data_IF_393469571603
#
_entry.id   IF_393469571603
#
_cell.length_a   1.000
_cell.length_b   1.000
_cell.length_c   1.000
_cell.angle_alpha   90.00
_cell.angle_beta   90.00
_cell.angle_gamma   90.00
#
_symmetry.space_group_name_H-M   'P 1'
#
loop_
_entity.id
_entity.type
_entity.pdbx_description
1 polymer ?
2 polymer ?
3 non-polymer ?
4 non-polymer ?
5 water ?
#
# COMPACT_ATOMS: atom_id res chain seq x y z
N UNK A 8 -8.25 -22.96 7.69
CA UNK A 8 -7.54 -21.63 7.61
C UNK A 8 -7.14 -21.23 6.16
N UNK A 9 -7.14 -19.93 5.91
CA UNK A 9 -6.85 -19.45 4.57
C UNK A 9 -5.47 -18.90 4.47
N UNK A 10 -4.90 -18.85 3.27
CA UNK A 10 -3.58 -18.27 3.05
C UNK A 10 -3.79 -16.81 2.66
N UNK A 11 -2.93 -15.90 3.13
CA UNK A 11 -3.04 -14.48 2.71
C UNK A 11 -2.97 -14.41 1.18
N UNK A 12 -3.75 -13.49 0.59
CA UNK A 12 -3.65 -13.23 -0.85
C UNK A 12 -2.18 -12.82 -1.13
N UNK A 13 -1.54 -13.41 -2.19
CA UNK A 13 -0.16 -13.06 -2.46
C UNK A 13 0.04 -11.64 -2.98
N UNK A 14 1.13 -11.02 -2.58
CA UNK A 14 1.44 -9.66 -3.02
C UNK A 14 1.93 -9.65 -4.48
N UNK A 15 1.77 -8.50 -5.17
CA UNK A 15 2.33 -8.35 -6.52
C UNK A 15 2.79 -6.90 -6.53
N UNK A 16 3.71 -6.58 -7.44
CA UNK A 16 4.18 -5.20 -7.54
C UNK A 16 3.02 -4.23 -7.86
N UNK A 17 3.14 -2.98 -7.40
CA UNK A 17 2.19 -1.95 -7.74
C UNK A 17 2.38 -1.55 -9.19
N UNK A 18 3.54 -1.82 -9.79
CA UNK A 18 3.77 -1.47 -11.19
C UNK A 18 4.14 -0.01 -11.36
N UNK A 19 4.54 0.41 -12.58
CA UNK A 19 4.94 1.82 -12.81
C UNK A 19 3.82 2.86 -12.78
N UNK A 20 2.57 2.43 -12.87
CA UNK A 20 1.48 3.43 -12.86
C UNK A 20 0.75 3.51 -11.52
N UNK A 21 1.34 2.96 -10.47
CA UNK A 21 0.70 2.97 -9.17
C UNK A 21 0.08 4.35 -8.77
N UNK A 22 0.39 5.47 -9.45
CA UNK A 22 -0.35 6.69 -8.98
C UNK A 22 -1.73 6.96 -9.76
N UNK A 23 -2.00 6.19 -10.77
CA UNK A 23 -3.26 6.44 -11.48
C UNK A 23 -4.25 6.04 -10.44
N UNK A 24 -3.91 4.95 -9.78
CA UNK A 24 -4.86 4.50 -8.84
C UNK A 24 -4.70 5.11 -7.53
N UNK A 25 -3.49 5.39 -7.09
CA UNK A 25 -3.47 5.85 -5.73
C UNK A 25 -3.43 7.37 -5.53
N UNK A 26 -2.99 8.11 -6.56
CA UNK A 26 -2.93 9.60 -6.50
C UNK A 26 -3.42 10.14 -7.85
N UNK A 27 -4.65 9.84 -8.25
CA UNK A 27 -5.13 10.31 -9.55
C UNK A 27 -4.97 11.78 -9.86
N UNK A 28 -5.28 12.60 -8.86
CA UNK A 28 -5.14 14.05 -8.93
C UNK A 28 -3.84 14.49 -9.52
N UNK A 29 -2.77 13.75 -9.24
CA UNK A 29 -1.43 14.03 -9.70
C UNK A 29 -1.07 13.35 -11.00
N UNK A 30 -2.03 12.68 -11.61
CA UNK A 30 -1.74 12.05 -12.87
C UNK A 30 -2.73 12.78 -13.74
N UNK A 31 -3.27 13.85 -13.19
CA UNK A 31 -4.22 14.67 -13.91
C UNK A 31 -5.60 14.03 -14.19
N UNK A 32 -6.04 13.17 -13.28
CA UNK A 32 -7.31 12.47 -13.43
C UNK A 32 -8.23 12.96 -12.33
N UNK A 33 -9.22 13.75 -12.72
CA UNK A 33 -10.11 14.29 -11.71
C UNK A 33 -11.36 13.49 -11.64
N UNK A 34 -11.32 12.39 -10.92
CA UNK A 34 -12.48 11.53 -10.83
C UNK A 34 -13.11 11.63 -9.44
N UNK A 35 -12.33 12.04 -8.43
CA UNK A 35 -12.84 12.11 -7.06
C UNK A 35 -12.95 13.54 -6.53
N UNK A 36 -13.93 13.82 -5.68
CA UNK A 36 -14.09 15.14 -5.10
C UNK A 36 -13.12 15.28 -3.98
N UNK A 37 -13.05 14.26 -3.12
CA UNK A 37 -12.11 14.25 -2.01
C UNK A 37 -10.90 13.34 -2.32
N UNK A 38 -9.72 13.91 -2.33
CA UNK A 38 -8.51 13.19 -2.68
C UNK A 38 -7.56 13.04 -1.51
N UNK A 39 -6.98 11.86 -1.38
CA UNK A 39 -6.04 11.61 -0.30
C UNK A 39 -4.71 12.17 -0.65
N UNK A 40 -3.99 12.71 0.33
CA UNK A 40 -2.69 13.29 -0.01
C UNK A 40 -1.64 13.22 1.11
N UNK A 41 -0.59 14.00 0.97
CA UNK A 41 0.56 13.99 1.88
C UNK A 41 0.57 15.07 2.94
N UNK A 42 -0.58 15.65 3.21
CA UNK A 42 -0.64 16.66 4.24
C UNK A 42 -1.49 16.16 5.43
N UNK A 43 -0.83 15.86 6.54
CA UNK A 43 -1.52 15.32 7.70
C UNK A 43 -1.93 16.39 8.71
N UNK A 44 -1.51 17.62 8.46
CA UNK A 44 -1.82 18.72 9.38
C UNK A 44 -3.06 19.44 8.97
N UNK A 45 -4.05 19.44 9.86
CA UNK A 45 -5.29 20.18 9.65
C UNK A 45 -5.08 21.44 10.51
N UNK A 46 -5.93 22.42 10.34
CA UNK A 46 -5.71 23.68 11.06
C UNK A 46 -5.72 23.61 12.59
N UNK A 47 -6.45 22.65 13.14
CA UNK A 47 -6.49 22.51 14.60
C UNK A 47 -5.66 21.38 15.15
N UNK A 48 -4.86 20.76 14.28
CA UNK A 48 -4.05 19.64 14.69
C UNK A 48 -3.04 20.07 15.70
N UNK A 49 -2.89 19.30 16.76
CA UNK A 49 -1.92 19.64 17.77
C UNK A 49 -0.52 19.09 17.49
N UNK A 50 0.48 19.79 17.99
CA UNK A 50 1.83 19.33 17.86
C UNK A 50 2.74 20.19 17.06
N UNK A 51 4.02 19.88 17.11
CA UNK A 51 4.92 20.67 16.30
C UNK A 51 5.00 20.18 14.85
N UNK A 52 4.75 21.10 13.96
CA UNK A 52 4.76 20.87 12.55
C UNK A 52 6.17 20.53 12.05
N UNK A 53 6.29 19.51 11.19
CA UNK A 53 7.58 19.15 10.67
C UNK A 53 7.37 18.75 9.23
N UNK A 54 8.42 18.85 8.43
CA UNK A 54 8.33 18.40 7.05
C UNK A 54 9.28 17.20 6.93
N UNK A 55 8.81 16.10 6.35
CA UNK A 55 9.63 14.90 6.16
C UNK A 55 9.91 14.74 4.66
N UNK A 56 11.17 14.68 4.27
CA UNK A 56 11.45 14.54 2.84
C UNK A 56 12.70 13.74 2.55
N UNK A 57 12.81 13.30 1.30
CA UNK A 57 13.97 12.52 0.92
C UNK A 57 13.83 12.02 -0.47
N UNK A 58 14.65 11.03 -0.80
CA UNK A 58 14.58 10.40 -2.13
C UNK A 58 14.76 8.92 -1.85
N UNK A 59 14.34 8.10 -2.82
CA UNK A 59 14.52 6.66 -2.74
C UNK A 59 15.46 6.29 -3.88
N UNK A 60 16.52 5.54 -3.58
CA UNK A 60 17.53 5.16 -4.58
C UNK A 60 17.58 3.66 -4.88
N UNK A 61 17.88 3.31 -6.13
CA UNK A 61 17.98 1.89 -6.48
C UNK A 61 19.42 1.49 -6.24
N UNK A 62 19.77 0.25 -6.59
CA UNK A 62 21.09 -0.30 -6.35
C UNK A 62 22.22 0.39 -7.06
N UNK A 63 21.92 1.24 -8.04
CA UNK A 63 22.99 1.94 -8.73
C UNK A 63 23.01 3.41 -8.30
N UNK A 64 22.14 3.78 -7.37
CA UNK A 64 22.15 5.15 -6.91
C UNK A 64 21.24 6.05 -7.67
N UNK A 65 20.44 5.51 -8.54
CA UNK A 65 19.52 6.32 -9.28
C UNK A 65 18.22 6.48 -8.44
N UNK A 66 17.69 7.71 -8.35
CA UNK A 66 16.46 7.86 -7.57
C UNK A 66 15.26 7.29 -8.35
N UNK A 67 14.32 6.68 -7.63
CA UNK A 67 13.12 6.12 -8.23
C UNK A 67 12.14 7.25 -8.44
N UNK A 68 11.68 7.43 -9.66
CA UNK A 68 10.74 8.50 -9.88
C UNK A 68 9.34 7.94 -10.01
N UNK A 69 9.19 6.63 -9.81
CA UNK A 69 7.86 6.03 -9.89
C UNK A 69 7.42 5.46 -8.55
N UNK A 70 8.06 5.88 -7.46
CA UNK A 70 7.73 5.30 -6.18
C UNK A 70 6.47 5.84 -5.48
N UNK A 71 5.75 5.02 -4.72
CA UNK A 71 4.57 5.49 -3.95
C UNK A 71 4.88 5.23 -2.46
N UNK A 72 4.73 6.24 -1.62
CA UNK A 72 5.09 6.09 -0.19
C UNK A 72 3.94 6.45 0.71
N UNK A 73 3.71 5.69 1.79
CA UNK A 73 2.69 6.04 2.75
C UNK A 73 3.37 6.01 4.12
N UNK A 74 2.85 6.82 5.06
CA UNK A 74 3.36 6.80 6.39
C UNK A 74 2.16 6.63 7.33
N UNK A 75 2.40 6.08 8.53
CA UNK A 75 1.37 5.82 9.55
C UNK A 75 2.05 6.22 10.86
N UNK A 76 1.39 7.09 11.64
CA UNK A 76 2.03 7.54 12.89
C UNK A 76 1.01 7.95 13.95
N UNK A 77 1.49 8.11 15.17
CA UNK A 77 0.68 8.50 16.33
C UNK A 77 0.56 10.02 16.38
N UNK A 78 -0.36 10.52 17.21
CA UNK A 78 -0.53 11.97 17.29
C UNK A 78 0.57 12.53 18.20
N UNK A 79 0.40 13.82 18.60
CA UNK A 79 1.44 14.43 19.44
C UNK A 79 1.66 13.80 20.83
N UNK A 80 0.66 13.10 21.34
CA UNK A 80 0.77 12.45 22.64
C UNK A 80 1.05 10.97 22.55
N UNK A 81 1.34 10.50 21.34
CA UNK A 81 1.65 9.10 21.17
C UNK A 81 0.43 8.20 21.15
N UNK A 82 -0.70 8.73 20.70
CA UNK A 82 -1.92 7.95 20.59
C UNK A 82 -2.28 7.82 19.12
N UNK A 83 -2.63 6.59 18.71
CA UNK A 83 -3.01 6.35 17.32
C UNK A 83 -4.47 6.64 17.06
N UNK A 84 -4.80 7.30 15.93
CA UNK A 84 -6.20 7.59 15.63
C UNK A 84 -6.80 6.29 15.01
N UNK A 85 -6.91 5.28 15.88
CA UNK A 85 -7.41 3.98 15.44
C UNK A 85 -8.16 3.30 16.53
N UNK A 86 -9.26 2.62 16.16
CA UNK A 86 -10.01 1.88 17.16
C UNK A 86 -9.17 0.78 17.81
N UNK A 87 -8.07 0.36 17.19
CA UNK A 87 -7.24 -0.70 17.78
C UNK A 87 -6.29 -0.16 18.84
N UNK A 88 -6.25 1.17 19.03
CA UNK A 88 -5.36 1.69 20.05
C UNK A 88 -6.06 1.44 21.42
N UNK A 89 -5.33 0.78 22.31
CA UNK A 89 -5.88 0.41 23.60
C UNK A 89 -5.31 1.21 24.77
N UNK A 90 -4.77 2.40 24.51
CA UNK A 90 -4.22 3.18 25.60
C UNK A 90 -5.30 3.82 26.50
N UNK A 91 -6.53 3.91 26.04
CA UNK A 91 -7.53 4.49 26.91
C UNK A 91 -7.27 5.97 27.04
N UNK A 92 -6.52 6.54 26.10
CA UNK A 92 -6.28 7.97 26.10
C UNK A 92 -7.03 8.54 24.90
N UNK A 93 -7.42 9.80 25.00
CA UNK A 93 -8.13 10.40 23.89
C UNK A 93 -7.09 10.85 22.87
N UNK A 94 -7.38 10.58 21.61
CA UNK A 94 -6.49 10.99 20.52
C UNK A 94 -6.89 12.40 20.06
N UNK A 95 -5.94 13.12 19.41
CA UNK A 95 -6.20 14.42 18.82
C UNK A 95 -7.36 14.18 17.79
N UNK A 96 -8.52 14.86 17.92
CA UNK A 96 -9.61 14.61 16.96
C UNK A 96 -9.40 15.19 15.57
N UNK A 97 -8.33 15.94 15.39
CA UNK A 97 -8.09 16.52 14.06
C UNK A 97 -6.84 15.99 13.44
N UNK A 98 -6.73 14.67 13.44
CA UNK A 98 -5.53 13.97 12.95
C UNK A 98 -5.83 12.54 12.43
N UNK A 99 -5.56 12.36 11.14
CA UNK A 99 -5.80 11.10 10.45
C UNK A 99 -4.65 10.11 10.72
N UNK A 100 -3.46 10.63 10.92
CA UNK A 100 -2.28 9.82 11.20
C UNK A 100 -1.69 9.11 9.97
N UNK A 101 -2.30 9.29 8.80
CA UNK A 101 -1.80 8.61 7.59
C UNK A 101 -1.75 9.59 6.41
N UNK A 102 -0.83 9.33 5.47
CA UNK A 102 -0.81 10.12 4.27
C UNK A 102 -0.13 9.33 3.17
N UNK A 103 -0.17 9.86 1.97
CA UNK A 103 0.40 9.15 0.86
C UNK A 103 1.02 10.18 -0.07
N UNK A 104 2.12 9.79 -0.72
CA UNK A 104 2.76 10.69 -1.67
C UNK A 104 3.56 9.93 -2.72
N UNK A 105 3.90 10.60 -3.80
CA UNK A 105 4.72 9.96 -4.83
C UNK A 105 5.95 10.85 -4.97
N UNK A 106 6.98 10.42 -5.69
CA UNK A 106 8.18 11.23 -5.89
C UNK A 106 7.92 12.20 -7.03
N UNK A 107 8.56 13.34 -7.04
CA UNK A 107 8.38 14.28 -8.16
C UNK A 107 8.95 13.61 -9.42
N UNK A 108 8.22 13.59 -10.53
CA UNK A 108 8.71 12.89 -11.74
C UNK A 108 10.07 13.35 -12.29
N UNK A 109 10.46 14.58 -12.01
CA UNK A 109 11.73 15.04 -12.50
C UNK A 109 12.83 14.78 -11.50
N UNK A 110 12.69 15.35 -10.31
CA UNK A 110 13.71 15.22 -9.27
C UNK A 110 13.78 13.94 -8.47
N UNK A 111 12.62 13.35 -8.20
CA UNK A 111 12.59 12.14 -7.39
C UNK A 111 12.38 12.51 -5.91
N UNK A 112 12.22 13.79 -5.57
CA UNK A 112 11.99 14.08 -4.16
C UNK A 112 10.59 13.78 -3.73
N UNK A 113 10.44 13.25 -2.51
CA UNK A 113 9.09 13.02 -1.98
C UNK A 113 9.00 13.81 -0.65
N UNK A 114 7.79 14.11 -0.15
CA UNK A 114 7.66 14.81 1.14
C UNK A 114 6.28 14.64 1.75
N UNK A 115 6.21 14.93 3.06
CA UNK A 115 4.95 14.95 3.75
C UNK A 115 5.02 16.16 4.72
N UNK A 116 3.86 16.73 5.02
CA UNK A 116 3.73 17.76 6.04
C UNK A 116 2.99 17.04 7.14
N UNK A 117 3.60 16.93 8.31
CA UNK A 117 2.93 16.23 9.40
C UNK A 117 3.39 16.82 10.73
N UNK A 118 3.23 16.08 11.82
CA UNK A 118 3.74 16.59 13.08
C UNK A 118 4.65 15.54 13.69
N UNK A 119 5.50 15.96 14.63
CA UNK A 119 6.41 15.05 15.27
C UNK A 119 5.60 14.18 16.23
N UNK A 120 5.60 12.84 16.01
CA UNK A 120 4.80 12.01 16.95
C UNK A 120 5.38 11.89 18.34
N UNK A 121 4.48 11.70 19.30
CA UNK A 121 4.90 11.48 20.67
C UNK A 121 5.25 10.01 20.80
N UNK A 122 5.90 9.66 21.90
CA UNK A 122 6.34 8.30 22.14
C UNK A 122 5.17 7.37 22.43
N UNK A 123 5.28 6.13 21.93
CA UNK A 123 4.22 5.12 22.04
C UNK A 123 4.72 3.93 22.89
N UNK A 124 3.84 3.34 23.73
CA UNK A 124 4.25 2.19 24.54
C UNK A 124 4.80 1.09 23.64
N UNK A 125 5.79 0.38 24.14
CA UNK A 125 6.34 -0.76 23.45
C UNK A 125 5.78 -1.99 24.20
N UNK A 126 6.29 -3.16 23.88
CA UNK A 126 5.79 -4.35 24.56
C UNK A 126 6.33 -4.49 25.97
N UNK A 127 5.58 -5.23 26.80
CA UNK A 127 5.97 -5.49 28.21
C UNK A 127 6.43 -4.26 28.98
N UNK A 128 5.64 -3.20 28.96
CA UNK A 128 5.96 -1.98 29.69
C UNK A 128 7.10 -1.12 29.15
N UNK A 129 7.63 -1.42 27.98
CA UNK A 129 8.73 -0.59 27.47
C UNK A 129 8.12 0.63 26.78
N UNK A 130 8.95 1.59 26.42
CA UNK A 130 8.51 2.78 25.72
C UNK A 130 9.28 2.89 24.40
N UNK A 131 8.58 3.11 23.29
CA UNK A 131 9.31 3.20 22.05
C UNK A 131 9.73 4.64 21.80
N UNK A 132 10.83 4.87 21.10
CA UNK A 132 11.21 6.25 20.77
C UNK A 132 10.22 6.71 19.72
N UNK A 133 10.02 8.06 19.53
CA UNK A 133 9.10 8.60 18.52
C UNK A 133 9.57 8.03 17.15
N UNK A 134 8.62 7.62 16.33
CA UNK A 134 8.92 7.09 15.03
C UNK A 134 7.70 7.21 14.14
N UNK A 135 7.95 7.17 12.83
CA UNK A 135 6.89 7.15 11.83
C UNK A 135 7.04 5.83 11.06
N UNK A 136 5.96 5.09 10.86
CA UNK A 136 6.03 3.86 10.08
C UNK A 136 5.84 4.23 8.61
N UNK A 137 6.71 3.67 7.77
CA UNK A 137 6.71 4.04 6.36
C UNK A 137 6.72 2.79 5.45
N UNK A 138 5.98 2.86 4.32
CA UNK A 138 5.98 1.73 3.41
C UNK A 138 6.21 2.27 2.02
N UNK A 139 6.92 1.48 1.21
CA UNK A 139 7.29 1.84 -0.16
C UNK A 139 6.75 0.83 -1.21
N UNK A 140 6.14 1.34 -2.28
CA UNK A 140 5.66 0.51 -3.38
C UNK A 140 6.24 1.06 -4.70
N UNK A 141 6.58 0.19 -5.66
CA UNK A 141 7.06 0.66 -6.95
C UNK A 141 7.23 -0.54 -7.88
N UNK A 142 7.32 -0.22 -9.17
CA UNK A 142 7.62 -1.20 -10.21
C UNK A 142 8.89 -1.89 -9.66
N UNK A 143 9.03 -3.21 -9.79
CA UNK A 143 10.22 -3.88 -9.31
C UNK A 143 10.22 -4.33 -7.86
N UNK A 144 9.29 -3.77 -7.10
CA UNK A 144 9.17 -4.12 -5.70
C UNK A 144 7.99 -5.05 -5.63
N UNK A 145 8.23 -6.35 -5.32
CA UNK A 145 7.15 -7.31 -5.29
C UNK A 145 6.26 -7.28 -4.10
N UNK A 146 6.80 -6.83 -2.98
CA UNK A 146 6.01 -6.70 -1.77
C UNK A 146 6.39 -5.34 -1.17
N UNK A 147 5.40 -4.57 -0.71
CA UNK A 147 5.70 -3.28 -0.07
C UNK A 147 6.78 -3.43 1.01
N UNK A 148 7.76 -2.54 0.98
CA UNK A 148 8.88 -2.56 1.96
C UNK A 148 8.56 -1.68 3.14
N UNK A 149 8.66 -2.26 4.36
CA UNK A 149 8.32 -1.53 5.57
C UNK A 149 9.61 -1.03 6.23
N UNK A 150 9.59 0.21 6.72
CA UNK A 150 10.75 0.68 7.45
C UNK A 150 10.20 1.66 8.51
N UNK A 151 11.08 2.25 9.31
CA UNK A 151 10.61 3.24 10.28
C UNK A 151 11.59 4.41 10.20
N UNK A 152 11.11 5.58 10.58
CA UNK A 152 11.89 6.80 10.58
C UNK A 152 11.96 7.24 12.08
N UNK A 153 13.16 7.38 12.58
CA UNK A 153 13.40 7.89 13.94
C UNK A 153 14.05 9.28 13.74
N UNK A 154 14.21 10.04 14.81
CA UNK A 154 14.70 11.42 14.70
C UNK A 154 16.02 11.59 15.42
N UNK A 155 17.00 12.21 14.75
CA UNK A 155 18.31 12.36 15.35
C UNK A 155 18.35 13.24 16.61
N UNK A 156 17.33 14.06 16.84
CA UNK A 156 17.34 14.86 18.06
C UNK A 156 16.67 14.12 19.24
N UNK A 157 16.41 12.81 19.09
CA UNK A 157 15.79 12.05 20.17
C UNK A 157 16.81 10.95 20.50
N UNK A 158 18.06 11.33 20.57
CA UNK A 158 19.12 10.35 20.83
C UNK A 158 18.93 9.57 22.14
N UNK A 159 18.50 10.26 23.17
CA UNK A 159 18.24 9.61 24.46
C UNK A 159 17.16 8.49 24.33
N UNK A 160 16.02 8.84 23.73
CA UNK A 160 14.93 7.91 23.51
C UNK A 160 15.34 6.80 22.56
N UNK A 161 16.08 7.16 21.51
CA UNK A 161 16.52 6.16 20.52
C UNK A 161 17.40 5.08 21.13
N UNK A 162 18.25 5.47 22.08
CA UNK A 162 19.13 4.50 22.69
C UNK A 162 18.35 3.46 23.51
N UNK A 163 17.11 3.76 23.88
CA UNK A 163 16.35 2.82 24.69
C UNK A 163 15.21 2.20 23.84
N UNK A 164 15.17 2.48 22.55
CA UNK A 164 14.11 1.92 21.71
C UNK A 164 14.29 0.40 21.51
N UNK A 165 13.24 -0.37 21.79
CA UNK A 165 13.29 -1.83 21.66
C UNK A 165 13.57 -2.29 20.24
N UNK A 166 12.87 -1.73 19.27
CA UNK A 166 13.10 -2.15 17.88
C UNK A 166 14.49 -1.81 17.41
N UNK A 167 14.97 -0.60 17.66
CA UNK A 167 16.32 -0.27 17.24
C UNK A 167 17.36 -1.14 17.92
N UNK A 168 17.17 -1.45 19.20
CA UNK A 168 18.14 -2.27 19.89
C UNK A 168 18.11 -3.68 19.39
N UNK A 169 17.04 -4.08 18.71
CA UNK A 169 16.97 -5.45 18.27
C UNK A 169 17.78 -5.66 17.00
N UNK A 170 18.36 -4.57 16.46
CA UNK A 170 19.18 -4.68 15.25
C UNK A 170 20.61 -4.80 15.77
N UNK A 171 21.26 -5.96 15.54
CA UNK A 171 22.62 -6.22 16.07
C UNK A 171 23.76 -5.45 15.41
N UNK A 172 23.54 -4.93 14.22
CA UNK A 172 24.57 -4.17 13.52
C UNK A 172 24.34 -2.67 13.84
N UNK A 173 25.24 -2.05 14.59
CA UNK A 173 24.97 -0.68 14.90
C UNK A 173 25.11 0.18 13.67
N UNK A 174 25.90 -0.25 12.71
CA UNK A 174 26.03 0.55 11.50
C UNK A 174 24.71 0.60 10.70
N UNK A 175 23.87 -0.41 10.88
CA UNK A 175 22.61 -0.45 10.15
C UNK A 175 21.53 0.36 10.90
N UNK A 176 21.67 0.45 12.21
CA UNK A 176 20.69 1.23 13.00
C UNK A 176 20.67 2.65 12.49
N UNK A 177 21.81 3.17 12.09
CA UNK A 177 21.79 4.57 11.67
C UNK A 177 21.00 4.86 10.41
N UNK A 178 20.79 3.85 9.56
CA UNK A 178 20.01 4.10 8.36
C UNK A 178 18.57 4.49 8.69
N UNK A 179 18.15 4.25 9.94
CA UNK A 179 16.75 4.58 10.29
C UNK A 179 16.51 5.94 10.96
N UNK A 180 17.58 6.73 11.08
CA UNK A 180 17.53 8.03 11.74
C UNK A 180 17.54 9.20 10.75
N UNK A 181 16.45 9.99 10.72
CA UNK A 181 16.40 11.14 9.85
C UNK A 181 17.19 12.31 10.48
N UNK A 182 17.74 13.20 9.64
CA UNK A 182 18.48 14.36 10.15
C UNK A 182 17.66 15.62 10.15
N UNK A 183 17.60 16.29 11.28
CA UNK A 183 16.85 17.52 11.48
C UNK A 183 17.61 18.69 10.87
N UNK A 184 16.90 19.54 10.14
CA UNK A 184 17.46 20.72 9.51
C UNK A 184 16.41 21.81 9.70
N UNK A 185 16.81 23.07 9.61
CA UNK A 185 15.87 24.18 9.79
C UNK A 185 15.83 25.19 8.65
N UNK A 186 15.03 24.88 7.63
CA UNK A 186 14.87 25.73 6.45
C UNK A 186 13.88 26.86 6.70
N UNK A 187 14.39 28.08 6.89
CA UNK A 187 13.58 29.28 7.12
C UNK A 187 12.46 29.09 8.09
N UNK A 188 12.81 28.86 9.35
CA UNK A 188 11.79 28.66 10.36
C UNK A 188 11.19 27.26 10.41
N UNK A 189 11.05 26.59 9.27
CA UNK A 189 10.47 25.25 9.28
C UNK A 189 11.43 24.16 9.72
N UNK A 190 10.91 23.19 10.46
CA UNK A 190 11.76 22.09 10.85
C UNK A 190 11.55 21.01 9.76
N UNK A 191 12.66 20.53 9.21
CA UNK A 191 12.67 19.50 8.16
C UNK A 191 13.49 18.32 8.59
N UNK A 192 13.01 17.12 8.31
CA UNK A 192 13.80 15.92 8.64
C UNK A 192 14.06 15.29 7.29
N UNK A 193 15.33 15.03 7.01
CA UNK A 193 15.72 14.46 5.73
C UNK A 193 15.89 12.96 5.94
N UNK A 194 15.20 12.16 5.12
CA UNK A 194 15.35 10.71 5.30
C UNK A 194 15.45 10.08 3.92
N UNK A 195 16.65 9.68 3.53
CA UNK A 195 16.83 9.06 2.21
C UNK A 195 16.79 7.56 2.41
N UNK A 196 16.24 6.88 1.43
CA UNK A 196 16.11 5.42 1.54
C UNK A 196 16.93 4.77 0.44
N UNK A 197 17.81 3.86 0.81
CA UNK A 197 18.61 3.11 -0.17
C UNK A 197 18.08 1.69 -0.14
N UNK A 198 17.45 1.30 -1.23
CA UNK A 198 16.84 -0.04 -1.28
C UNK A 198 17.87 -1.16 -1.35
N UNK A 199 19.04 -0.89 -1.87
CA UNK A 199 19.97 -1.98 -2.11
C UNK A 199 21.40 -1.51 -2.16
N UNK A 200 22.30 -2.22 -1.52
CA UNK A 200 23.69 -1.85 -1.66
C UNK A 200 24.34 -1.32 -0.42
N UNK A 201 25.25 -0.39 -0.63
CA UNK A 201 25.94 0.18 0.51
C UNK A 201 24.96 1.06 1.28
N UNK A 202 25.02 0.96 2.60
CA UNK A 202 24.12 1.72 3.45
C UNK A 202 22.68 1.46 3.17
N UNK A 203 22.41 0.25 2.74
CA UNK A 203 21.04 -0.19 2.47
C UNK A 203 20.16 0.07 3.69
N UNK A 204 19.02 0.71 3.50
CA UNK A 204 18.11 0.98 4.60
C UNK A 204 17.57 -0.36 5.19
N UNK A 205 17.41 -0.42 6.52
CA UNK A 205 16.87 -1.61 7.16
C UNK A 205 15.35 -1.74 6.81
N UNK A 206 14.91 -2.93 6.43
CA UNK A 206 13.48 -3.09 6.17
C UNK A 206 13.01 -4.16 7.12
N UNK A 207 11.76 -4.04 7.53
CA UNK A 207 11.18 -4.97 8.48
C UNK A 207 10.10 -5.88 7.94
N UNK A 208 9.98 -7.07 8.57
CA UNK A 208 8.84 -7.95 8.31
C UNK A 208 7.99 -7.68 9.54
N UNK A 209 6.84 -7.00 9.42
CA UNK A 209 6.09 -6.63 10.63
C UNK A 209 4.86 -7.47 10.95
N UNK B 4 -13.22 -10.25 24.43
CA UNK B 4 -12.02 -10.66 23.58
C UNK B 4 -10.88 -9.63 23.56
N UNK B 5 -9.69 -10.03 23.99
CA UNK B 5 -8.52 -9.14 23.97
C UNK B 5 -7.65 -9.63 22.78
N UNK B 6 -7.35 -8.73 21.85
CA UNK B 6 -6.59 -9.12 20.69
C UNK B 6 -5.10 -9.03 20.89
N UNK B 7 -4.38 -10.00 20.32
CA UNK B 7 -2.93 -10.04 20.41
C UNK B 7 -2.33 -9.61 19.10
N UNK B 8 -1.26 -10.24 18.64
CA UNK B 8 -0.66 -9.76 17.36
C UNK B 8 -1.24 -10.42 16.11
N UNK B 9 -0.96 -9.84 14.92
CA UNK B 9 -1.32 -10.54 13.69
C UNK B 9 -0.43 -11.79 13.55
N UNK B 10 -0.99 -12.85 12.96
CA UNK B 10 -0.21 -14.05 12.67
C UNK B 10 0.97 -13.59 11.79
N UNK B 11 2.11 -14.23 11.95
CA UNK B 11 3.30 -13.95 11.15
C UNK B 11 2.97 -14.09 9.62
N UNK B 12 3.51 -13.21 8.78
CA UNK B 12 3.28 -13.34 7.33
C UNK B 12 4.05 -14.59 6.89
N UNK B 13 3.44 -15.45 6.05
CA UNK B 13 4.11 -16.70 5.60
C UNK B 13 4.86 -16.32 4.33
N UNK B 14 6.15 -16.08 4.45
CA UNK B 14 6.93 -15.63 3.32
C UNK B 14 6.93 -16.61 2.15
N UNK B 15 6.67 -17.91 2.40
CA UNK B 15 6.66 -18.85 1.28
C UNK B 15 5.37 -18.70 0.46
N UNK B 16 4.42 -17.93 0.97
CA UNK B 16 3.18 -17.76 0.20
C UNK B 16 3.20 -16.48 -0.67
N UNK B 17 4.37 -15.81 -0.74
CA UNK B 17 4.48 -14.56 -1.44
C UNK B 17 5.71 -14.60 -2.35
N UNK B 18 5.79 -13.67 -3.30
CA UNK B 18 6.98 -13.70 -4.13
C UNK B 18 8.18 -13.28 -3.27
N UNK B 19 9.41 -13.58 -3.71
CA UNK B 19 10.58 -13.14 -2.95
C UNK B 19 10.88 -11.74 -3.49
N UNK B 20 11.75 -10.99 -2.85
CA UNK B 20 12.05 -9.64 -3.31
C UNK B 20 12.89 -9.69 -4.61
N UNK B 21 13.86 -10.57 -4.63
CA UNK B 21 14.73 -10.70 -5.78
C UNK B 21 14.15 -11.77 -6.68
N UNK B 22 13.76 -11.39 -7.87
CA UNK B 22 13.18 -12.35 -8.81
C UNK B 22 13.80 -11.96 -10.17
N UNK B 23 14.92 -12.57 -10.51
CA UNK B 23 15.57 -12.24 -11.79
C UNK B 23 14.77 -12.25 -13.12
N UNK B 24 13.67 -13.00 -13.22
CA UNK B 24 12.91 -13.01 -14.44
C UNK B 24 12.08 -11.74 -14.59
N UNK B 25 11.95 -10.97 -13.50
CA UNK B 25 11.26 -9.68 -13.51
C UNK B 25 12.46 -8.71 -13.35
N UNK B 26 12.99 -8.26 -14.49
CA UNK B 26 14.21 -7.52 -14.50
C UNK B 26 14.33 -6.29 -13.62
N UNK B 27 13.26 -5.52 -13.49
CA UNK B 27 13.31 -4.33 -12.66
C UNK B 27 13.54 -4.69 -11.21
N UNK B 28 13.25 -5.91 -10.81
CA UNK B 28 13.49 -6.23 -9.39
C UNK B 28 14.99 -6.39 -9.07
N UNK B 29 15.83 -6.60 -10.09
CA UNK B 29 17.24 -6.85 -9.81
C UNK B 29 17.94 -5.72 -9.01
N UNK B 30 17.61 -4.48 -9.32
CA UNK B 30 18.22 -3.35 -8.58
C UNK B 30 17.30 -2.72 -7.57
N UNK B 31 16.09 -3.29 -7.39
CA UNK B 31 15.15 -2.73 -6.42
C UNK B 31 14.76 -3.70 -5.34
N UNK B 32 15.68 -4.62 -5.02
CA UNK B 32 15.45 -5.60 -3.97
C UNK B 32 16.59 -5.52 -2.99
N UNK B 33 16.27 -5.49 -1.68
CA UNK B 33 17.32 -5.43 -0.67
C UNK B 33 18.20 -6.64 -0.72
N UNK B 34 19.48 -6.48 -0.42
CA UNK B 34 20.37 -7.60 -0.41
C UNK B 34 20.30 -8.22 0.98
N UNK B 35 20.02 -7.43 2.02
CA UNK B 35 19.93 -7.99 3.36
C UNK B 35 18.55 -8.62 3.59
N UNK B 36 18.52 -9.60 4.47
CA UNK B 36 17.26 -10.22 4.84
C UNK B 36 16.41 -9.16 5.61
N UNK B 37 15.09 -9.29 5.59
CA UNK B 37 14.22 -8.42 6.35
C UNK B 37 14.41 -8.79 7.80
N UNK B 38 14.29 -7.77 8.66
CA UNK B 38 14.43 -7.96 10.10
C UNK B 38 13.03 -8.12 10.68
N UNK B 39 12.74 -9.29 11.27
CA UNK B 39 11.40 -9.52 11.85
C UNK B 39 11.33 -8.92 13.23
N UNK B 40 10.24 -8.20 13.52
CA UNK B 40 10.07 -7.61 14.82
C UNK B 40 8.81 -8.12 15.47
N UNK B 41 8.75 -8.04 16.79
CA UNK B 41 7.53 -8.41 17.46
C UNK B 41 6.59 -7.15 17.36
N UNK B 42 5.29 -7.36 17.12
CA UNK B 42 4.41 -6.23 16.94
C UNK B 42 4.07 -5.43 18.19
N UNK B 43 3.86 -4.14 17.94
CA UNK B 43 3.48 -3.18 18.93
C UNK B 43 2.23 -2.48 18.43
N UNK B 44 1.78 -1.49 19.19
CA UNK B 44 0.64 -0.72 18.78
C UNK B 44 0.83 -0.11 17.37
N UNK B 45 2.07 0.17 16.97
CA UNK B 45 2.31 0.74 15.65
C UNK B 45 1.87 -0.19 14.51
N UNK B 46 2.07 -1.49 14.68
CA UNK B 46 1.77 -2.46 13.63
C UNK B 46 0.31 -2.96 13.68
N UNK B 47 -0.34 -2.85 14.81
CA UNK B 47 -1.71 -3.36 14.87
C UNK B 47 -2.78 -2.34 14.67
N UNK B 48 -2.40 -1.07 14.53
CA UNK B 48 -3.39 -0.02 14.28
C UNK B 48 -3.31 0.41 12.78
N UNK B 49 -4.32 1.14 12.33
CA UNK B 49 -4.41 1.64 10.97
C UNK B 49 -5.46 2.75 10.96
N UNK B 50 -5.44 3.58 9.91
CA UNK B 50 -6.41 4.68 9.86
C UNK B 50 -7.84 4.34 9.52
N UNK B 51 -8.75 5.27 9.78
CA UNK B 51 -10.14 5.04 9.45
C UNK B 51 -10.56 6.06 8.39
N UNK B 52 -11.24 5.61 7.33
CA UNK B 52 -11.72 6.50 6.25
C UNK B 52 -13.25 6.51 6.36
N UNK B 53 -13.86 7.70 6.31
CA UNK B 53 -15.31 7.75 6.42
C UNK B 53 -16.03 7.71 5.08
N UNK B 54 -17.14 6.98 5.05
CA UNK B 54 -17.90 6.82 3.85
C UNK B 54 -18.44 8.16 3.32
N UNK B 55 -18.64 9.11 4.20
CA UNK B 55 -19.15 10.44 3.84
C UNK B 55 -18.39 11.16 2.78
N UNK B 56 -17.08 10.92 2.73
CA UNK B 56 -16.20 11.57 1.77
C UNK B 56 -16.18 10.90 0.35
N UNK B 57 -16.75 9.71 0.21
CA UNK B 57 -16.76 9.00 -1.09
C UNK B 57 -17.90 9.51 -1.97
N UNK B 58 -17.67 9.74 -3.26
CA UNK B 58 -18.73 10.20 -4.14
C UNK B 58 -19.60 9.04 -4.61
N UNK B 59 -20.79 9.30 -5.18
CA UNK B 59 -21.67 8.22 -5.62
C UNK B 59 -21.17 7.30 -6.72
N UNK B 60 -20.26 7.79 -7.55
CA UNK B 60 -19.76 6.99 -8.64
C UNK B 60 -18.31 6.52 -8.41
N UNK B 61 -17.84 6.60 -7.17
CA UNK B 61 -16.42 6.21 -6.91
C UNK B 61 -16.13 4.73 -7.25
N UNK B 62 -17.14 3.88 -7.22
CA UNK B 62 -16.94 2.44 -7.53
C UNK B 62 -17.51 2.12 -8.88
N UNK B 63 -17.71 3.13 -9.71
CA UNK B 63 -18.32 2.86 -11.04
C UNK B 63 -17.39 3.44 -12.12
N UNK B 64 -16.45 2.60 -12.57
CA UNK B 64 -15.46 3.08 -13.52
C UNK B 64 -16.03 3.26 -14.93
N UNK B 65 -17.24 2.79 -15.15
CA UNK B 65 -17.87 3.00 -16.44
C UNK B 65 -18.38 4.47 -16.52
N UNK B 66 -18.95 4.97 -15.43
CA UNK B 66 -19.47 6.33 -15.45
C UNK B 66 -18.68 7.40 -14.74
N UNK B 67 -17.67 7.06 -13.94
CA UNK B 67 -17.09 8.15 -13.17
C UNK B 67 -16.18 9.10 -13.89
N UNK B 68 -15.91 8.80 -15.16
CA UNK B 68 -15.06 9.68 -15.95
C UNK B 68 -15.71 9.85 -17.32
N UNK B 69 -16.96 9.50 -17.43
CA UNK B 69 -17.63 9.61 -18.72
C UNK B 69 -18.02 11.06 -18.93
N UNK B 70 -17.68 11.60 -20.08
CA UNK B 70 -18.02 13.01 -20.41
C UNK B 70 -19.05 13.08 -21.57
N UNK B 71 -18.68 12.67 -22.78
CA UNK B 71 -19.59 12.71 -23.93
C UNK B 71 -20.30 11.44 -24.19
N UNK B 72 -19.79 10.34 -23.67
CA UNK B 72 -20.45 9.08 -23.93
C UNK B 72 -19.94 8.06 -22.96
N UNK B 73 -20.19 6.80 -23.29
CA UNK B 73 -19.74 5.69 -22.47
C UNK B 73 -18.37 5.20 -22.96
N UNK B 74 -17.59 4.63 -22.05
CA UNK B 74 -16.29 4.12 -22.49
C UNK B 74 -16.55 2.89 -23.39
N UNK B 75 -15.61 2.55 -24.28
CA UNK B 75 -15.71 1.42 -25.20
C UNK B 75 -15.10 0.21 -24.47
N UNK B 76 -15.72 -0.96 -24.58
CA UNK B 76 -15.15 -2.12 -23.93
C UNK B 76 -16.23 -3.01 -23.34
N UNK B 77 -15.79 -4.10 -22.69
CA UNK B 77 -16.70 -5.09 -22.13
C UNK B 77 -17.14 -4.70 -20.73
N UNK B 78 -18.45 -4.51 -20.55
CA UNK B 78 -19.00 -4.12 -19.28
C UNK B 78 -18.94 -5.29 -18.33
N UNK B 79 -18.29 -5.10 -17.19
CA UNK B 79 -18.21 -6.17 -16.20
C UNK B 79 -18.36 -5.65 -14.78
N UNK B 80 -18.97 -6.46 -13.94
CA UNK B 80 -19.10 -6.20 -12.52
C UNK B 80 -18.08 -7.16 -11.84
N UNK B 81 -17.37 -6.68 -10.83
CA UNK B 81 -16.47 -7.53 -10.05
C UNK B 81 -16.95 -7.39 -8.59
N UNK B 82 -17.12 -8.51 -7.91
CA UNK B 82 -17.54 -8.43 -6.50
C UNK B 82 -16.94 -9.56 -5.74
N UNK B 83 -17.02 -9.47 -4.41
CA UNK B 83 -16.46 -10.56 -3.63
C UNK B 83 -16.38 -10.14 -2.17
N UNK B 84 -15.63 -10.91 -1.41
CA UNK B 84 -15.50 -10.69 0.03
C UNK B 84 -14.07 -10.62 0.47
N UNK B 85 -13.82 -9.75 1.43
CA UNK B 85 -12.50 -9.58 2.01
C UNK B 85 -12.62 -10.22 3.43
N UNK B 86 -11.72 -11.14 3.74
CA UNK B 86 -11.77 -11.76 5.06
C UNK B 86 -10.39 -11.90 5.60
N UNK B 87 -10.23 -12.19 6.89
CA UNK B 87 -8.87 -12.39 7.35
C UNK B 87 -8.57 -13.89 7.27
N UNK B 88 -7.33 -14.26 7.56
CA UNK B 88 -6.95 -15.65 7.45
C UNK B 88 -7.70 -16.64 8.32
N UNK B 89 -8.32 -16.15 9.38
CA UNK B 89 -9.13 -17.05 10.21
C UNK B 89 -10.60 -17.00 9.76
N UNK B 90 -10.85 -16.43 8.58
CA UNK B 90 -12.21 -16.42 8.07
C UNK B 90 -13.13 -15.29 8.54
N UNK B 91 -12.67 -14.34 9.34
CA UNK B 91 -13.57 -13.27 9.79
C UNK B 91 -13.71 -12.17 8.75
N UNK B 92 -14.91 -11.60 8.57
CA UNK B 92 -15.01 -10.53 7.57
C UNK B 92 -14.18 -9.31 7.98
N UNK B 93 -13.74 -8.56 6.98
CA UNK B 93 -12.94 -7.39 7.19
C UNK B 93 -13.90 -6.25 6.82
N UNK B 94 -14.32 -5.52 7.84
CA UNK B 94 -15.31 -4.44 7.70
C UNK B 94 -14.73 -3.07 7.51
N UNK B 95 -15.32 -2.30 6.61
CA UNK B 95 -14.90 -0.91 6.37
C UNK B 95 -13.44 -0.72 5.96
N UNK B 96 -12.95 -1.68 5.20
CA UNK B 96 -11.61 -1.62 4.69
C UNK B 96 -11.69 -0.80 3.37
N UNK B 97 -10.63 -0.05 3.09
CA UNK B 97 -10.61 0.79 1.90
C UNK B 97 -9.97 -0.02 0.78
N UNK B 98 -10.73 -0.20 -0.28
CA UNK B 98 -10.26 -0.94 -1.47
C UNK B 98 -10.12 0.06 -2.59
N UNK B 99 -8.89 0.22 -3.08
CA UNK B 99 -8.64 1.10 -4.23
C UNK B 99 -8.21 0.31 -5.45
N UNK B 100 -8.70 0.65 -6.64
CA UNK B 100 -8.32 -0.14 -7.84
C UNK B 100 -7.88 0.76 -8.99
N UNK B 101 -7.02 0.29 -9.88
CA UNK B 101 -6.66 1.10 -11.04
C UNK B 101 -6.33 0.10 -12.14
N UNK B 102 -6.46 0.51 -13.40
CA UNK B 102 -6.29 -0.43 -14.48
C UNK B 102 -6.18 0.36 -15.77
N UNK B 103 -5.82 -0.39 -16.81
CA UNK B 103 -5.72 0.13 -18.19
C UNK B 103 -7.10 0.16 -18.80
N UNK B 104 -7.23 0.77 -19.98
CA UNK B 104 -8.56 0.72 -20.60
C UNK B 104 -8.69 -0.54 -21.47
N UNK B 105 -9.70 -0.61 -22.32
CA UNK B 105 -9.93 -1.82 -23.16
C UNK B 105 -8.79 -2.10 -24.15
N UNK B 106 -8.00 -1.08 -24.47
CA UNK B 106 -6.90 -1.21 -25.39
C UNK B 106 -5.64 -1.64 -24.65
N UNK B 107 -5.69 -1.64 -23.33
CA UNK B 107 -4.46 -1.97 -22.61
C UNK B 107 -3.65 -0.68 -22.40
N UNK B 108 -4.29 0.50 -22.51
CA UNK B 108 -3.60 1.76 -22.36
C UNK B 108 -3.98 2.44 -21.03
N UNK B 109 -2.98 2.90 -20.30
CA UNK B 109 -3.23 3.56 -19.03
C UNK B 109 -3.31 5.04 -19.30
N UNK B 110 -4.05 5.76 -18.48
CA UNK B 110 -4.19 7.18 -18.66
C UNK B 110 -3.10 7.78 -17.76
N UNK B 111 -1.86 7.62 -18.20
CA UNK B 111 -0.68 8.04 -17.46
C UNK B 111 0.20 8.71 -18.48
N UNK B 112 0.95 9.73 -18.01
CA UNK B 112 1.81 10.41 -19.00
C UNK B 112 2.86 9.51 -19.71
N UNK B 113 3.41 8.60 -18.94
CA UNK B 113 4.46 7.73 -19.43
C UNK B 113 3.99 6.55 -20.27
N UNK B 114 2.70 6.42 -20.49
CA UNK B 114 2.26 5.26 -21.28
C UNK B 114 2.07 5.70 -22.71
N UNK B 115 2.97 5.30 -23.58
CA UNK B 115 2.85 5.69 -24.96
C UNK B 115 2.57 4.53 -25.92
N UNK B 116 1.92 3.47 -25.40
CA UNK B 116 1.56 2.35 -26.23
C UNK B 116 0.56 2.83 -27.30
N UNK B 117 0.62 2.24 -28.45
CA UNK B 117 -0.24 2.61 -29.54
C UNK B 117 -1.70 2.23 -29.30
N UNK B 118 -1.97 1.34 -28.33
CA UNK B 118 -3.35 1.00 -28.03
C UNK B 118 -4.06 2.33 -27.78
N UNK B 119 -5.24 2.50 -28.33
CA UNK B 119 -5.89 3.81 -28.24
C UNK B 119 -6.44 4.19 -26.89
N UNK B 120 -6.31 5.48 -26.55
CA UNK B 120 -6.89 6.10 -25.36
C UNK B 120 -8.42 6.22 -25.49
N UNK B 121 -9.12 6.19 -24.38
CA UNK B 121 -10.58 6.27 -24.45
C UNK B 121 -10.90 7.55 -23.70
N UNK B 122 -11.44 8.57 -24.37
CA UNK B 122 -11.75 9.83 -23.68
C UNK B 122 -12.79 9.72 -22.58
N UNK B 123 -13.54 8.62 -22.54
CA UNK B 123 -14.55 8.45 -21.50
C UNK B 123 -14.21 7.47 -20.43
N UNK B 124 -12.95 7.06 -20.35
CA UNK B 124 -12.51 6.16 -19.33
C UNK B 124 -11.33 6.72 -18.53
N UNK B 125 -11.45 6.62 -17.21
CA UNK B 125 -10.41 7.12 -16.31
C UNK B 125 -9.57 5.94 -15.80
N UNK B 126 -10.21 4.92 -15.28
CA UNK B 126 -9.40 3.79 -14.84
C UNK B 126 -9.08 3.67 -13.35
N UNK B 127 -9.73 4.45 -12.50
CA UNK B 127 -9.45 4.29 -11.08
C UNK B 127 -10.81 4.39 -10.27
N UNK B 128 -10.91 3.62 -9.17
CA UNK B 128 -12.12 3.59 -8.35
C UNK B 128 -11.75 3.24 -6.91
N UNK B 129 -12.70 3.33 -5.99
CA UNK B 129 -12.41 2.97 -4.61
C UNK B 129 -13.75 2.68 -3.95
N UNK B 130 -13.75 1.93 -2.82
CA UNK B 130 -14.99 1.58 -2.11
C UNK B 130 -14.56 1.18 -0.72
N UNK B 131 -15.54 1.04 0.20
CA UNK B 131 -15.24 0.55 1.53
C UNK B 131 -16.01 -0.76 1.57
N UNK B 132 -15.44 -1.83 2.14
CA UNK B 132 -16.21 -3.08 2.28
C UNK B 132 -17.30 -2.83 3.32
N UNK B 133 -18.37 -3.61 3.24
CA UNK B 133 -19.49 -3.46 4.15
C UNK B 133 -19.26 -4.32 5.40
N UNK B 134 -20.28 -4.46 6.25
CA UNK B 134 -20.09 -5.26 7.47
C UNK B 134 -19.88 -6.73 7.27
N UNK B 135 -20.16 -7.23 6.06
CA UNK B 135 -19.95 -8.65 5.78
C UNK B 135 -18.65 -8.83 5.02
N UNK B 136 -17.91 -7.73 4.86
CA UNK B 136 -16.66 -7.78 4.11
C UNK B 136 -16.87 -7.71 2.59
N UNK B 137 -18.13 -7.48 2.16
CA UNK B 137 -18.46 -7.45 0.74
C UNK B 137 -18.05 -6.17 -0.02
N UNK B 138 -17.63 -6.30 -1.27
CA UNK B 138 -17.34 -5.08 -2.05
C UNK B 138 -17.85 -5.36 -3.46
N UNK B 139 -18.19 -4.32 -4.20
CA UNK B 139 -18.65 -4.48 -5.57
C UNK B 139 -18.29 -3.21 -6.37
N UNK B 140 -17.75 -3.38 -7.57
CA UNK B 140 -17.49 -2.24 -8.41
C UNK B 140 -17.81 -2.62 -9.88
N UNK B 141 -17.96 -1.63 -10.75
CA UNK B 141 -18.26 -1.93 -12.14
C UNK B 141 -17.19 -1.27 -12.97
N UNK B 142 -16.82 -1.89 -14.07
CA UNK B 142 -15.78 -1.34 -14.92
C UNK B 142 -15.84 -1.92 -16.33
N UNK B 143 -14.81 -1.57 -17.11
CA UNK B 143 -14.63 -2.09 -18.48
C UNK B 143 -13.47 -3.12 -18.31
N UNK B 144 -13.59 -4.29 -18.91
CA UNK B 144 -12.50 -5.30 -18.75
C UNK B 144 -11.26 -4.72 -19.42
N UNK B 145 -10.09 -4.69 -18.70
CA UNK B 145 -8.88 -4.12 -19.34
C UNK B 145 -8.26 -5.04 -20.37
N UNK B 146 -7.58 -4.46 -21.34
CA UNK B 146 -6.91 -5.29 -22.27
C UNK B 146 -5.49 -5.57 -21.80
N UNK B 147 -4.90 -6.64 -22.31
CA UNK B 147 -3.51 -7.01 -21.98
C UNK B 147 -2.64 -5.91 -22.63
N UNK B 148 -1.38 -5.88 -22.32
CA UNK B 148 -0.53 -4.89 -22.98
C UNK B 148 0.94 -5.33 -22.91
N UNK B 149 1.75 -4.77 -23.80
CA UNK B 149 3.17 -5.07 -23.88
C UNK B 149 3.95 -4.17 -22.93
N UNK B 150 5.09 -4.67 -22.47
CA UNK B 150 5.93 -3.91 -21.58
C UNK B 150 7.33 -4.39 -21.84
N UNK B 151 8.29 -3.62 -21.41
CA UNK B 151 9.66 -4.06 -21.72
C UNK B 151 10.35 -4.75 -20.53
N UNK B 152 10.44 -6.06 -20.63
CA UNK B 152 11.14 -6.90 -19.64
C UNK B 152 12.04 -7.61 -20.66
N UNK B 153 11.56 -8.68 -21.28
CA UNK B 153 12.21 -9.23 -22.44
C UNK B 153 11.47 -8.34 -23.54
N UNK B 154 11.92 -8.25 -24.80
CA UNK B 154 11.26 -7.25 -25.69
C UNK B 154 9.82 -7.54 -26.03
N UNK B 155 9.41 -8.81 -26.06
CA UNK B 155 8.04 -9.15 -26.44
C UNK B 155 7.25 -9.64 -25.22
N UNK B 156 7.41 -8.97 -24.09
CA UNK B 156 6.68 -9.39 -22.86
C UNK B 156 5.26 -8.79 -22.90
N UNK B 157 4.26 -9.57 -22.49
CA UNK B 157 2.88 -9.07 -22.48
C UNK B 157 2.21 -9.41 -21.15
N UNK B 158 1.60 -8.41 -20.50
CA UNK B 158 0.88 -8.66 -19.25
C UNK B 158 -0.53 -9.22 -19.59
N UNK B 159 -1.04 -10.15 -18.80
CA UNK B 159 -2.41 -10.67 -19.03
C UNK B 159 -3.27 -9.44 -18.56
N UNK B 160 -4.55 -9.46 -18.90
CA UNK B 160 -5.46 -8.39 -18.46
C UNK B 160 -5.46 -8.46 -16.94
N UNK B 161 -5.44 -7.31 -16.26
CA UNK B 161 -5.46 -7.36 -14.82
C UNK B 161 -5.94 -6.05 -14.28
N UNK B 162 -6.37 -6.09 -13.03
CA UNK B 162 -6.80 -4.91 -12.34
C UNK B 162 -5.93 -4.86 -11.06
N UNK B 163 -5.30 -3.72 -10.85
CA UNK B 163 -4.45 -3.50 -9.70
C UNK B 163 -5.35 -3.14 -8.51
N UNK B 164 -5.01 -3.64 -7.31
CA UNK B 164 -5.79 -3.28 -6.15
C UNK B 164 -4.93 -3.11 -4.92
N UNK B 165 -5.47 -2.33 -3.97
CA UNK B 165 -4.77 -1.97 -2.75
C UNK B 165 -5.80 -2.03 -1.61
N UNK B 166 -5.36 -2.49 -0.42
CA UNK B 166 -6.26 -2.58 0.72
C UNK B 166 -5.64 -1.94 1.97
N UNK B 167 -6.38 -1.03 2.62
CA UNK B 167 -5.93 -0.53 3.93
C UNK B 167 -7.04 -1.01 4.85
N UNK B 168 -6.72 -1.81 5.87
CA UNK B 168 -7.80 -2.37 6.66
C UNK B 168 -7.68 -2.05 8.16
N UNK B 169 -7.67 -3.09 9.02
CA UNK B 169 -7.61 -2.76 10.46
C UNK B 169 -6.26 -2.56 11.11
N UNK B 170 -5.24 -3.18 10.53
CA UNK B 170 -3.93 -3.06 11.10
C UNK B 170 -2.92 -2.82 10.00
N UNK B 171 -1.92 -2.02 10.32
CA UNK B 171 -0.89 -1.65 9.37
C UNK B 171 -0.20 -2.91 8.84
N UNK B 172 -0.07 -3.94 9.69
CA UNK B 172 0.56 -5.16 9.24
C UNK B 172 -0.21 -5.86 8.07
N UNK B 173 -1.51 -5.56 7.92
CA UNK B 173 -2.35 -6.12 6.82
C UNK B 173 -2.17 -5.40 5.48
N UNK B 174 -1.50 -4.25 5.47
CA UNK B 174 -1.32 -3.46 4.24
C UNK B 174 -0.87 -4.34 3.06
N UNK B 175 -1.62 -4.29 1.95
CA UNK B 175 -1.38 -5.15 0.81
C UNK B 175 -1.74 -4.51 -0.53
N UNK B 176 -0.88 -4.69 -1.54
CA UNK B 176 -1.18 -4.23 -2.90
C UNK B 176 -0.95 -5.48 -3.74
N UNK B 177 -1.85 -5.76 -4.70
CA UNK B 177 -1.66 -6.93 -5.55
C UNK B 177 -2.42 -6.69 -6.86
N UNK B 178 -2.72 -7.77 -7.57
CA UNK B 178 -3.36 -7.65 -8.87
C UNK B 178 -4.19 -8.91 -9.05
N UNK B 179 -5.37 -8.81 -9.69
CA UNK B 179 -6.13 -10.04 -9.98
C UNK B 179 -6.33 -10.09 -11.51
N UNK B 180 -6.44 -11.33 -12.00
CA UNK B 180 -6.51 -11.68 -13.40
C UNK B 180 -7.90 -12.30 -13.66
N UNK B 181 -8.19 -12.58 -14.93
CA UNK B 181 -9.50 -13.08 -15.34
C UNK B 181 -9.42 -14.50 -15.82
N UNK B 182 -10.30 -15.32 -15.28
CA UNK B 182 -10.33 -16.75 -15.60
C UNK B 182 -10.22 -16.99 -17.08
N UNK B 183 -9.33 -17.91 -17.45
CA UNK B 183 -9.12 -18.32 -18.83
C UNK B 183 -8.11 -17.53 -19.67
N UNK B 184 -7.63 -16.39 -19.20
CA UNK B 184 -6.68 -15.59 -19.99
C UNK B 184 -5.43 -16.45 -20.26
N UNK B 185 -5.07 -16.65 -21.52
CA UNK B 185 -3.88 -17.52 -21.74
C UNK B 185 -2.53 -16.89 -21.41
N UNK B 186 -2.48 -15.57 -21.25
CA UNK B 186 -1.22 -14.88 -20.95
C UNK B 186 -0.84 -15.13 -19.50
N UNK B 187 -1.80 -15.59 -18.68
CA UNK B 187 -1.52 -15.88 -17.28
C UNK B 187 -0.38 -16.88 -17.11
N UNK B 188 -0.31 -17.88 -17.99
CA UNK B 188 0.74 -18.91 -17.90
C UNK B 188 2.14 -18.47 -18.25
N UNK B 189 2.28 -17.33 -18.91
CA UNK B 189 3.57 -16.81 -19.39
C UNK B 189 4.11 -15.58 -18.66
N UNK B 190 3.31 -14.93 -17.83
CA UNK B 190 3.71 -13.69 -17.16
C UNK B 190 4.82 -13.86 -16.11
N UNK B 191 5.97 -13.17 -16.32
CA UNK B 191 7.04 -13.28 -15.35
C UNK B 191 6.69 -12.60 -14.01
N UNK B 192 5.78 -11.64 -14.02
CA UNK B 192 5.41 -10.99 -12.75
C UNK B 192 4.55 -11.93 -11.89
N UNK B 193 3.60 -12.62 -12.54
CA UNK B 193 2.75 -13.58 -11.82
C UNK B 193 3.64 -14.80 -11.40
N UNK B 194 4.59 -15.18 -12.24
CA UNK B 194 5.49 -16.28 -11.88
C UNK B 194 6.50 -15.99 -10.73
N UNK B 195 6.58 -14.76 -10.22
CA UNK B 195 7.42 -14.52 -9.06
C UNK B 195 6.78 -15.25 -7.86
N UNK B 196 5.49 -15.55 -7.93
CA UNK B 196 4.81 -16.22 -6.79
C UNK B 196 5.24 -17.71 -6.92
N UNK B 197 5.86 -18.28 -5.87
CA UNK B 197 6.33 -19.66 -5.93
C UNK B 197 5.34 -20.79 -6.14
N UNK B 198 4.18 -20.77 -5.52
CA UNK B 198 3.33 -21.90 -5.70
C UNK B 198 2.14 -21.69 -6.57
N UNK B 199 1.78 -22.77 -7.24
CA UNK B 199 0.65 -22.75 -8.13
C UNK B 199 -0.63 -22.40 -7.38
N UNK B 200 -0.82 -22.90 -6.17
CA UNK B 200 -2.09 -22.59 -5.51
C UNK B 200 -2.22 -21.10 -5.23
N UNK B 201 -1.10 -20.46 -4.93
CA UNK B 201 -1.14 -19.03 -4.67
C UNK B 201 -1.32 -18.26 -5.98
N UNK B 202 -0.77 -18.74 -7.10
CA UNK B 202 -1.00 -18.04 -8.35
C UNK B 202 -2.50 -18.08 -8.66
N UNK B 203 -3.15 -19.21 -8.32
CA UNK B 203 -4.57 -19.33 -8.58
C UNK B 203 -5.40 -18.45 -7.71
N UNK B 204 -4.87 -18.10 -6.54
CA UNK B 204 -5.57 -17.20 -5.63
C UNK B 204 -5.76 -15.78 -6.19
N UNK B 205 -5.12 -15.48 -7.31
CA UNK B 205 -5.29 -14.18 -7.92
C UNK B 205 -6.18 -14.19 -9.18
N UNK B 206 -6.89 -15.28 -9.42
CA UNK B 206 -7.70 -15.32 -10.64
C UNK B 206 -9.14 -15.11 -10.30
N UNK B 207 -9.76 -14.10 -10.84
CA UNK B 207 -11.20 -13.83 -10.58
C UNK B 207 -12.00 -14.82 -11.49
N UNK B 208 -13.05 -15.38 -10.91
CA UNK B 208 -13.83 -16.40 -11.59
C UNK B 208 -15.11 -15.89 -12.20
N UNK B 209 -15.41 -16.38 -13.39
CA UNK B 209 -16.66 -15.99 -14.07
C UNK B 209 -17.84 -16.40 -13.15
N UNK B 210 -18.79 -15.49 -12.93
CA UNK B 210 -19.93 -15.73 -12.02
C UNK B 210 -21.18 -15.57 -12.87
N UNK B 211 -21.49 -16.62 -13.64
CA UNK B 211 -22.58 -16.56 -14.61
C UNK B 211 -23.99 -16.27 -14.09
N UNK B 212 -24.33 -16.80 -12.93
CA UNK B 212 -25.67 -16.56 -12.42
C UNK B 212 -25.83 -15.11 -12.06
N UNK B 213 -24.70 -14.40 -11.83
CA UNK B 213 -24.80 -12.99 -11.52
C UNK B 213 -24.60 -12.01 -12.70
N UNK B 214 -24.58 -12.53 -13.92
CA UNK B 214 -24.52 -11.64 -15.07
C UNK B 214 -25.89 -10.92 -15.08
N UNK B 215 -25.92 -9.72 -15.62
CA UNK B 215 -27.14 -8.93 -15.73
C UNK B 215 -27.51 -8.92 -17.20
N UNK B 216 -28.64 -9.57 -17.50
CA UNK B 216 -29.09 -9.70 -18.86
C UNK B 216 -29.09 -8.41 -19.63
N UNK B 217 -28.57 -8.50 -20.87
CA UNK B 217 -28.44 -7.40 -21.84
C UNK B 217 -27.68 -6.25 -21.28
N UNK B 218 -26.79 -6.55 -20.32
CA UNK B 218 -26.06 -5.49 -19.72
C UNK B 218 -24.61 -5.77 -19.41
N UNK B 219 -24.33 -6.62 -18.41
CA UNK B 219 -22.92 -6.79 -17.97
C UNK B 219 -22.64 -8.22 -17.51
N UNK B 220 -21.36 -8.63 -17.59
CA UNK B 220 -20.92 -9.95 -17.08
C UNK B 220 -20.44 -9.72 -15.66
N UNK B 221 -20.03 -10.76 -14.97
CA UNK B 221 -19.68 -10.59 -13.58
C UNK B 221 -18.59 -11.57 -13.22
N UNK B 222 -17.63 -11.10 -12.43
CA UNK B 222 -16.53 -11.92 -11.92
C UNK B 222 -16.53 -11.86 -10.41
N UNK B 223 -16.17 -12.97 -9.79
CA UNK B 223 -16.18 -13.09 -8.36
C UNK B 223 -14.72 -13.20 -7.93
N UNK B 224 -14.33 -12.43 -6.91
CA UNK B 224 -12.94 -12.44 -6.47
C UNK B 224 -12.87 -12.16 -4.99
N UNK B 225 -12.39 -13.14 -4.24
CA UNK B 225 -12.27 -12.92 -2.79
C UNK B 225 -10.80 -12.62 -2.39
N UNK B 226 -10.62 -11.86 -1.31
CA UNK B 226 -9.28 -11.43 -0.85
C UNK B 226 -9.12 -11.84 0.59
N UNK B 227 -7.94 -12.35 0.99
CA UNK B 227 -7.66 -12.77 2.36
C UNK B 227 -6.50 -11.93 2.94
N UNK B 228 -6.74 -11.32 4.09
CA UNK B 228 -5.70 -10.54 4.74
C UNK B 228 -5.19 -11.32 5.96
N UNK B 229 -4.10 -10.85 6.55
CA UNK B 229 -3.58 -11.47 7.77
C UNK B 229 -4.61 -11.28 8.85
N UNK B 230 -4.63 -12.22 9.78
CA UNK B 230 -5.61 -12.16 10.86
C UNK B 230 -4.97 -12.01 12.22
N UNK B 231 -5.69 -11.37 13.15
CA UNK B 231 -5.19 -11.28 14.50
C UNK B 231 -5.54 -12.48 15.38
N UNK B 232 -4.64 -12.87 16.30
CA UNK B 232 -4.86 -13.95 17.26
C UNK B 232 -5.49 -13.32 18.51
N UNK B 233 -6.28 -14.10 19.24
CA UNK B 233 -6.86 -13.60 20.48
C UNK B 233 -5.91 -13.97 21.63
N UNK B 234 -5.93 -13.18 22.71
CA UNK B 234 -5.05 -13.48 23.82
C UNK B 234 -5.89 -13.98 24.98
N UNK B 235 -5.46 -15.06 25.62
CA UNK B 235 -6.19 -15.56 26.77
C UNK B 235 -5.39 -15.58 28.06
N UNK B 236 -4.09 -15.40 27.96
CA UNK B 236 -3.24 -15.38 29.12
C UNK B 236 -2.55 -14.00 29.17
N UNK B 237 -1.22 -13.93 29.30
CA UNK B 237 -0.55 -12.63 29.31
C UNK B 237 -0.74 -11.83 28.00
N UNK B 238 -1.05 -10.55 28.15
CA UNK B 238 -1.26 -9.65 27.03
C UNK B 238 -0.03 -8.75 27.04
N UNK B 239 0.97 -9.16 26.28
CA UNK B 239 2.26 -8.44 26.19
C UNK B 239 2.36 -7.30 25.21
N UNK B 240 1.31 -7.06 24.43
CA UNK B 240 1.30 -6.02 23.41
C UNK B 240 1.77 -4.69 23.94
N UNK B 241 1.35 -4.42 25.15
CA UNK B 241 1.68 -3.20 25.85
C UNK B 241 2.21 -3.59 27.24
X LIG C 1 -0.62 -2.93 -14.95
X LIG D 1 2.21 -3.39 -14.94
X LIG D 1 1.96 -2.12 -15.46
X LIG D 1 2.92 -1.52 -16.26
X LIG D 1 4.10 -2.16 -16.54
X LIG D 1 4.37 -3.41 -16.03
X LIG D 1 3.41 -4.03 -15.22
X LIG D 1 1.27 -4.01 -14.16
X LIG D 1 0.78 -1.49 -15.17
X LIG D 1 5.09 -1.50 -17.38
X LIG D 1 4.76 -0.48 -18.02
X LIG D 1 6.24 -1.95 -17.47
#
# INVERSE_FOLDING_TARGET
>A
MNGWNFQELKETPSQTGGPYVHIGLLPKQANIEVFEHNLDNNLVQDNTQGQRIRLEGQVFDGLGLPLRDVLIEIWQADTNGVYPSQADTQGKQVDPNFLGWGRTGADFGTGFWSFNTIKPGAVPGRKGSTQAPHISLIIFAHGINIGLHTRVYFDDEAEANAKDPVLNSIEWATRRQTLVAKREERDGEVVYRFDIRIQGENETVFFDI
>B
MSQIIWGAYAQRNTEDHPPAYAPGYKTSVLRSPKNALISIAETLSEVTAPHFSADKFGPKDNDLILNYAKDGLPIGERVIVHGYVRDQFGRPVKNALVEVWQANASGRYRHPNDQYIGAMDPNFGGCGRMLTDDNGYYVFRTIKPGPYPWRNRINEWRPAHIHFSLIADGWAQRLISQFYFEGDTLIDSCPILKTIPSEQQRRALIALEDKSNFIEADSRCYRFDITLRGRRATYFENDLT
>C hetero
1 FE FE
>D hetero
1 4NC C1 C2 C3 C4 C5 C6 O7 O8 N9 O10 O11
#
